data_IF_058334223759
#
_entry.id   IF_058334223759
#
_cell.length_a   1.000
_cell.length_b   1.000
_cell.length_c   1.000
_cell.angle_alpha   90.00
_cell.angle_beta   90.00
_cell.angle_gamma   90.00
#
_symmetry.space_group_name_H-M   'P 1'
#
loop_
_entity.id
_entity.type
_entity.pdbx_description
1 polymer ?
#
# COMPACT_ATOMS: atom_id res chain seq x y z
N UNK A 1 -19.53 3.24 20.78
CA UNK A 1 -19.38 3.56 19.10
C UNK A 1 -18.90 4.17 18.90
N UNK A 2 -18.88 5.38 19.22
CA UNK A 2 -18.00 6.46 18.07
C UNK A 2 -16.81 6.23 18.18
N UNK A 3 -16.31 5.66 19.00
CA UNK A 3 -14.77 5.19 18.92
C UNK A 3 -14.18 4.24 18.20
N UNK A 4 -15.16 3.28 17.88
CA UNK A 4 -14.51 2.18 16.84
C UNK A 4 -15.00 2.44 15.69
N UNK A 5 -15.93 3.35 15.84
CA UNK A 5 -15.53 4.26 14.11
C UNK A 5 -14.86 4.84 13.47
N UNK A 6 -14.37 5.98 14.82
CA UNK A 6 -12.62 6.44 14.31
C UNK A 6 -11.98 5.45 14.42
N UNK A 7 -11.34 4.52 14.80
CA UNK A 7 -10.46 3.26 14.51
C UNK A 7 -10.98 2.91 13.27
N UNK A 8 -11.90 2.45 13.01
CA UNK A 8 -11.93 2.07 11.51
C UNK A 8 -11.67 3.04 10.26
N UNK A 9 -11.61 4.26 10.53
CA UNK A 9 -11.79 5.11 9.57
C UNK A 9 -10.15 5.00 9.53
N UNK A 10 -9.22 5.66 10.77
CA UNK A 10 -7.92 5.33 10.96
C UNK A 10 -7.21 4.17 10.04
N UNK A 11 -8.10 3.20 10.21
CA UNK A 11 -7.49 1.90 9.79
C UNK A 11 -7.73 1.54 8.21
N UNK A 12 -8.32 3.21 7.54
CA UNK A 12 -8.95 2.05 6.17
C UNK A 12 -8.45 2.94 5.59
N UNK A 13 -7.14 2.67 5.14
CA UNK A 13 -5.69 3.21 4.27
C UNK A 13 -6.54 2.44 3.07
N UNK A 14 -6.38 3.16 2.04
CA UNK A 14 -6.47 2.14 0.93
C UNK A 14 -5.32 1.51 0.43
N UNK A 15 -5.53 0.38 -0.71
CA UNK A 15 -4.42 -0.59 -0.99
C UNK A 15 -3.54 0.41 -1.96
N UNK A 16 -4.08 1.49 -2.71
CA UNK A 16 -3.52 2.07 -3.27
C UNK A 16 -2.26 3.53 -2.51
N UNK A 17 -3.04 3.89 -1.59
CA UNK A 17 -2.00 4.63 -0.73
C UNK A 17 -1.52 4.00 0.07
N UNK A 18 -1.47 2.77 0.50
CA UNK A 18 -0.64 2.17 1.01
C UNK A 18 0.86 2.06 0.44
N UNK A 19 0.63 1.93 -1.27
CA UNK A 19 1.93 2.42 -1.97
C UNK A 19 2.59 3.46 -1.67
N UNK A 20 1.57 4.12 -2.17
CA UNK A 20 2.04 5.64 -1.74
C UNK A 20 3.13 5.89 -0.57
N UNK A 21 2.27 5.46 0.76
CA UNK A 21 2.92 5.71 1.49
C UNK A 21 4.21 5.07 1.56
N UNK A 22 4.27 3.88 1.72
CA UNK A 22 5.65 3.15 1.68
C UNK A 22 6.64 3.90 0.75
N UNK A 23 6.36 4.40 -0.51
CA UNK A 23 7.23 5.02 -1.34
C UNK A 23 7.94 6.57 -1.08
N UNK A 24 6.44 7.53 -0.97
CA UNK A 24 7.15 8.68 -0.27
C UNK A 24 8.49 8.96 0.40
N UNK A 25 8.05 8.04 1.83
CA UNK A 25 9.06 8.67 2.84
C UNK A 25 10.70 7.94 1.71
N UNK A 26 10.73 7.20 1.06
CA UNK A 26 11.55 6.74 0.69
C UNK A 26 13.12 7.54 -0.03
N UNK A 27 11.36 8.55 -0.63
CA UNK A 27 12.46 9.79 -1.21
C UNK A 27 12.47 9.04 -2.91
N UNK A 28 11.19 7.96 -3.15
CA UNK A 28 11.29 7.25 -4.38
C UNK A 28 10.03 7.89 -5.58
N UNK A 29 10.63 8.54 -5.99
CA UNK A 29 9.47 8.82 -7.20
C UNK A 29 8.15 7.70 -7.56
N UNK A 30 7.54 7.69 -8.26
CA UNK A 30 7.16 7.22 -9.22
C UNK A 30 7.54 6.07 -10.11
N UNK A 31 8.30 7.14 -10.62
CA UNK A 31 9.24 6.76 -12.55
C UNK A 31 10.60 5.44 -11.73
N UNK A 32 10.64 5.87 -9.93
CA UNK A 32 11.77 4.97 -9.55
C UNK A 32 10.99 3.64 -9.16
N UNK A 33 10.09 4.11 -9.01
CA UNK A 33 9.93 2.60 -8.77
C UNK A 33 9.18 1.79 -9.86
N UNK A 34 8.59 2.25 -11.03
CA UNK A 34 8.86 1.42 -12.14
C UNK A 34 9.45 0.75 -12.34
N UNK A 35 10.62 1.57 -12.33
CA UNK A 35 12.20 0.74 -12.38
C UNK A 35 12.57 0.02 -11.96
N UNK A 36 12.34 -0.38 -10.35
CA UNK A 36 12.61 -1.20 -9.62
C UNK A 36 11.84 -2.32 -9.80
N UNK A 37 11.06 -2.35 -10.22
CA UNK A 37 9.74 -2.67 -9.92
C UNK A 37 9.14 -3.80 -11.55
N UNK A 38 9.48 -2.70 -12.38
CA UNK A 38 8.94 -3.40 -13.85
C UNK A 38 7.66 -3.10 -13.92
N UNK A 39 7.17 -2.30 -13.24
CA UNK A 39 5.70 -2.17 -13.39
C UNK A 39 5.92 -0.63 -14.30
N UNK A 40 5.09 -0.37 -15.05
CA UNK A 40 4.93 1.01 -15.92
C UNK A 40 4.51 1.90 -14.78
N UNK A 41 4.88 3.36 -15.00
CA UNK A 41 4.61 4.13 -14.07
C UNK A 41 3.13 4.29 -14.28
N UNK A 42 2.79 4.41 -15.61
CA UNK A 42 1.03 4.74 -15.61
C UNK A 42 0.66 3.66 -15.10
N UNK A 43 0.70 2.64 -14.97
CA UNK A 43 -0.02 1.62 -13.94
C UNK A 43 0.00 1.56 -12.30
N UNK A 44 1.14 2.28 -11.84
CA UNK A 44 1.67 2.49 -10.74
C UNK A 44 0.37 3.54 -10.33
N UNK A 45 0.62 5.06 -11.21
CA UNK A 45 0.00 5.88 -10.88
C UNK A 45 -2.18 5.80 -10.93
N UNK A 46 -1.71 4.68 -11.68
CA UNK A 46 -3.19 3.96 -11.51
C UNK A 46 -3.34 3.03 -10.18
N UNK A 47 -2.91 2.38 -9.83
CA UNK A 47 -2.50 1.23 -8.81
C UNK A 47 -2.64 2.79 -7.28
N UNK A 48 -1.55 3.58 -7.22
CA UNK A 48 -2.11 4.26 -6.46
C UNK A 48 -3.19 5.31 -6.03
N UNK A 49 -3.82 5.36 -7.20
CA UNK A 49 -4.85 6.46 -7.29
C UNK A 49 -6.18 5.23 -7.22
N UNK A 50 -5.94 3.87 -6.97
CA UNK A 50 -7.33 3.25 -6.81
C UNK A 50 -8.06 3.33 -8.15
N UNK A 51 -7.40 2.95 -9.47
CA UNK A 51 -8.11 2.94 -9.98
C UNK A 51 -8.19 1.30 -10.39
N UNK A 52 -7.11 1.06 -10.60
CA UNK A 52 -6.73 -0.66 -10.28
C UNK A 52 -6.34 -1.12 -9.57
N UNK A 53 -6.85 -2.80 -9.34
CA UNK A 53 -6.77 -3.59 -8.68
C UNK A 53 -4.97 -3.92 -8.60
N UNK A 54 -4.51 -3.94 -7.24
CA UNK A 54 -2.82 -4.26 -7.31
C UNK A 54 -2.89 -5.55 -7.67
N UNK A 55 -3.88 -6.42 -7.13
CA UNK A 55 -3.29 -8.00 -7.18
C UNK A 55 -2.14 -8.75 -6.90
N UNK A 56 -2.27 -9.91 -6.43
CA UNK A 56 -1.28 -10.31 -5.39
C UNK A 56 0.37 -10.68 -5.81
N UNK A 57 0.01 -10.93 -7.24
CA UNK A 57 1.54 -10.80 -8.13
C UNK A 57 2.14 -9.37 -8.08
N UNK A 58 1.66 -8.11 -8.48
CA UNK A 58 2.14 -7.10 -8.49
C UNK A 58 2.18 -6.35 -6.89
N UNK A 59 1.50 -7.34 -5.88
CA UNK A 59 1.74 -6.72 -4.55
C UNK A 59 3.24 -7.30 -4.21
N UNK A 60 3.24 -8.66 -4.73
CA UNK A 60 4.99 -9.11 -3.90
C UNK A 60 6.20 -8.49 -4.68
N UNK A 61 5.85 -7.60 -6.26
CA UNK A 61 6.63 -7.33 -6.88
C UNK A 61 7.21 -6.23 -6.37
N UNK A 62 5.83 -5.32 -6.00
CA UNK A 62 6.34 -3.93 -5.56
C UNK A 62 6.32 -3.79 -3.97
N UNK A 63 6.00 -5.03 -3.09
CA UNK A 63 6.85 -5.57 -1.95
C UNK A 63 8.00 -5.33 -1.95
N UNK A 64 8.96 -6.10 -3.13
CA UNK A 64 10.41 -6.05 -3.08
C UNK A 64 10.85 -5.09 -3.38
N UNK A 65 10.33 -4.05 -4.38
CA UNK A 65 10.96 -3.13 -4.54
C UNK A 65 11.12 -2.18 -3.02
N UNK A 66 10.49 -2.20 -2.23
CA UNK A 66 9.67 -0.65 -1.55
C UNK A 66 10.54 -1.39 -0.25
N UNK A 67 10.88 -2.86 -0.53
CA UNK A 67 11.44 -3.78 0.90
C UNK A 67 10.50 -3.44 2.05
N UNK A 68 9.50 -4.15 1.90
CA UNK A 68 8.32 -4.41 3.13
C UNK A 68 7.38 -5.50 2.67
N UNK A 69 6.56 -6.02 3.13
CA UNK A 69 6.57 -7.21 3.33
C UNK A 69 5.03 -6.72 2.59
N UNK A 70 4.45 -8.13 1.50
CA UNK A 70 3.49 -7.90 0.67
C UNK A 70 2.42 -7.80 1.93
N UNK A 71 1.78 -8.20 3.03
CA UNK A 71 1.06 -8.11 3.68
C UNK A 71 0.71 -6.43 3.69
N UNK A 72 1.50 -5.63 3.75
CA UNK A 72 1.96 -4.52 4.56
C UNK A 72 1.00 -3.73 3.24
N UNK A 73 0.80 -4.35 1.92
CA UNK A 73 0.42 -3.46 0.87
C UNK A 73 -0.74 -4.36 0.43
N UNK A 74 -1.18 -5.07 0.77
CA UNK A 74 -2.42 -5.97 0.49
C UNK A 74 -3.84 -5.78 1.57
N UNK A 75 -3.04 -5.64 2.65
CA UNK A 75 -3.72 -5.57 4.28
C UNK A 75 -3.29 -3.76 5.04
N UNK A 76 -3.63 -2.84 3.73
CA UNK A 76 -3.32 -1.50 4.87
C UNK A 76 -4.26 -1.41 6.55
N UNK A 77 -3.29 -1.38 7.20
CA UNK A 77 -3.70 -0.73 8.42
C UNK A 77 -3.94 -1.89 9.40
N UNK A 78 -3.75 -3.35 8.93
CA UNK A 78 -3.72 -4.52 9.82
C UNK A 78 -3.37 -4.95 10.76
N UNK A 79 -2.15 -3.89 10.69
CA UNK A 79 -1.39 -4.14 12.23
C UNK A 79 -2.15 -3.07 13.38
N UNK A 80 -2.44 -2.40 12.82
CA UNK A 80 -3.02 -1.28 13.43
C UNK A 80 -4.50 -1.75 14.22
N UNK A 81 -5.09 -2.29 13.57
CA UNK A 81 -6.43 -2.86 14.03
C UNK A 81 -6.52 -3.79 14.74
N UNK A 82 -5.44 -4.70 14.58
CA UNK A 82 -5.64 -5.86 15.28
C UNK A 82 -4.63 -6.53 15.93
N UNK A 83 -4.00 -5.41 16.74
CA UNK A 83 -2.49 -5.55 17.55
C UNK A 83 -3.56 -6.31 18.63
N UNK A 84 -4.72 -5.64 19.23
CA UNK A 84 -4.80 -5.83 20.59
C UNK A 84 -6.08 -6.93 20.51
N UNK A 85 -6.76 -7.32 19.52
CA UNK A 85 -8.05 -8.08 19.45
C UNK A 85 -7.05 -9.76 19.65
N UNK A 86 -6.26 -9.60 19.71
CA UNK A 86 -5.75 -10.90 19.95
C UNK A 86 -5.37 -11.23 21.41
#
# INVERSE_FOLDING_TARGET
MNEYRDAKRRASVSVGEAVRIMREPQGMSQNLLAEKSGISQSTLSAIENDRVRLGVERAKVLARALCVHPAVLVFPGWEQSDGPAV
#
